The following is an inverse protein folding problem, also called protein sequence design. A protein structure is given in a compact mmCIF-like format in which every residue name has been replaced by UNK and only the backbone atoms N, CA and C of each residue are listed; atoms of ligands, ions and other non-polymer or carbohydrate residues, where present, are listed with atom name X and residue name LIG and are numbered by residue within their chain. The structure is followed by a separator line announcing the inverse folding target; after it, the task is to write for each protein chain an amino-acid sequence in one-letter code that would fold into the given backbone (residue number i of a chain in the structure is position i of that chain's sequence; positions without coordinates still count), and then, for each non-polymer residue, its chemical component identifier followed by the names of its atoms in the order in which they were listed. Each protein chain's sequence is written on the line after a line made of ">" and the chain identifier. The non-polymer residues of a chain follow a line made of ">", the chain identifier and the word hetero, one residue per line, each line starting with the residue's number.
data_IF_490198996617
#
_entry.id   IF_490198996617
#
_cell.length_a   1.000
_cell.length_b   1.000
_cell.length_c   1.000
_cell.angle_alpha   90.00
_cell.angle_beta   90.00
_cell.angle_gamma   90.00
#
_symmetry.space_group_name_H-M   'P 1'
#
loop_
_entity.id
_entity.type
_entity.pdbx_description
1 polymer ?
#
# COMPACT_ATOMS: atom_id res chain seq x y z
N UNK A 1 32.77 25.07 24.51
CA UNK A 1 31.13 24.40 24.27
C UNK A 1 31.12 24.96 22.67
N UNK A 2 31.32 24.06 21.55
CA UNK A 2 31.43 24.18 20.22
C UNK A 2 30.03 23.81 20.24
N UNK A 3 28.61 24.29 19.84
CA UNK A 3 27.55 24.19 18.92
C UNK A 3 27.29 23.58 18.13
N UNK A 4 27.40 21.99 17.96
CA UNK A 4 27.16 21.21 16.51
C UNK A 4 25.51 21.75 16.39
N UNK A 5 25.29 23.23 15.38
CA UNK A 5 24.40 23.13 14.91
C UNK A 5 24.36 22.16 13.77
N UNK A 6 23.02 21.42 13.40
CA UNK A 6 22.68 20.27 12.88
C UNK A 6 22.24 20.81 11.28
N UNK A 7 22.78 20.59 10.85
CA UNK A 7 22.94 20.63 8.75
C UNK A 7 21.77 20.08 8.64
N UNK A 8 20.54 21.02 8.08
CA UNK A 8 19.44 20.68 7.75
C UNK A 8 20.22 20.46 6.00
N UNK A 9 20.29 19.91 5.84
CA UNK A 9 20.87 19.57 4.56
C UNK A 9 19.24 20.01 3.53
N UNK A 10 18.38 20.85 3.28
CA UNK A 10 17.88 21.35 3.06
C UNK A 10 18.28 20.68 1.07
N UNK A 11 17.85 19.63 0.55
CA UNK A 11 17.65 19.30 -0.53
C UNK A 11 17.48 20.03 -1.60
N UNK A 12 18.00 20.91 -2.36
CA UNK A 12 17.50 22.01 -3.09
C UNK A 12 17.16 21.60 -4.49
N UNK A 13 15.28 21.84 -4.49
CA UNK A 13 14.14 21.58 -5.47
C UNK A 13 14.40 22.90 -5.59
N UNK A 14 14.57 23.67 -7.04
CA UNK A 14 14.50 24.77 -7.62
C UNK A 14 13.19 24.98 -7.67
N UNK A 15 13.09 26.41 -7.39
CA UNK A 15 11.48 26.93 -7.55
C UNK A 15 11.15 27.23 -8.86
N UNK A 16 11.26 25.75 -9.42
CA UNK A 16 10.76 25.72 -10.76
C UNK A 16 8.79 24.99 -10.77
N UNK A 17 8.19 25.57 -11.33
CA UNK A 17 6.61 25.85 -11.75
C UNK A 17 6.14 24.11 -11.03
N UNK A 18 5.97 24.51 -9.77
CA UNK A 18 4.62 23.04 -9.11
C UNK A 18 3.93 22.94 -10.02
N UNK A 19 3.99 21.38 -10.51
CA UNK A 19 3.35 20.88 -11.31
C UNK A 19 1.70 20.88 -10.47
N UNK A 20 0.45 20.38 -11.28
CA UNK A 20 -0.43 19.99 -10.79
C UNK A 20 -0.18 19.18 -9.49
N UNK A 21 -0.40 19.35 -8.37
CA UNK A 21 -0.88 17.70 -6.99
C UNK A 21 -0.81 16.46 -7.58
N UNK A 22 -2.19 16.15 -8.66
CA UNK A 22 -2.33 14.90 -9.21
C UNK A 22 -0.86 14.62 -10.01
N UNK A 23 -0.06 15.49 -10.93
CA UNK A 23 0.78 14.99 -11.85
C UNK A 23 2.01 14.66 -11.14
N UNK A 24 1.92 15.23 -9.71
CA UNK A 24 3.09 15.00 -8.53
C UNK A 24 3.19 13.81 -8.27
N UNK A 25 1.81 13.46 -7.82
CA UNK A 25 1.35 12.32 -6.89
C UNK A 25 1.45 11.06 -7.83
N UNK A 26 1.41 11.40 -9.05
CA UNK A 26 1.61 10.08 -9.89
C UNK A 26 3.53 10.10 -10.47
N UNK A 27 4.26 11.19 -10.34
CA UNK A 27 5.34 10.88 -10.48
C UNK A 27 6.19 10.59 -9.08
N UNK A 28 5.38 10.01 -7.97
CA UNK A 28 6.03 9.75 -6.70
C UNK A 28 6.73 8.17 -6.73
N UNK A 29 6.33 7.21 -7.20
CA UNK A 29 6.99 6.28 -7.70
C UNK A 29 7.96 6.30 -8.77
N UNK A 30 8.33 7.21 -9.45
CA UNK A 30 9.56 7.23 -10.54
C UNK A 30 10.80 7.67 -9.76
N UNK A 31 11.07 7.88 -8.65
CA UNK A 31 12.30 8.01 -7.96
C UNK A 31 12.99 6.54 -7.84
N UNK A 32 14.16 6.97 -7.83
CA UNK A 32 15.26 5.89 -8.03
C UNK A 32 14.88 4.89 -7.20
N UNK A 33 14.76 5.34 -5.58
CA UNK A 33 13.97 4.49 -4.46
C UNK A 33 12.96 4.08 -4.77
N UNK A 34 11.76 4.71 -5.45
CA UNK A 34 10.03 3.86 -5.96
C UNK A 34 10.65 3.01 -6.62
N UNK A 35 11.43 2.96 -8.01
CA UNK A 35 11.85 2.26 -9.34
C UNK A 35 12.32 0.82 -8.62
N UNK A 36 13.23 1.19 -7.35
CA UNK A 36 14.03 -0.36 -6.95
C UNK A 36 12.96 -0.92 -6.06
N UNK A 37 11.96 -0.66 -5.06
CA UNK A 37 10.96 -1.09 -4.36
C UNK A 37 9.87 -1.99 -5.84
N UNK A 38 9.65 -0.88 -7.00
CA UNK A 38 8.72 -1.31 -7.36
C UNK A 38 9.16 -2.51 -8.21
N UNK A 39 10.30 -2.35 -8.44
CA UNK A 39 11.30 -3.53 -8.99
C UNK A 39 11.37 -4.74 -8.68
N UNK A 40 11.75 -4.61 -7.21
CA UNK A 40 11.79 -5.65 -5.65
C UNK A 40 9.82 -6.26 -5.81
N UNK A 41 9.33 -5.52 -6.12
CA UNK A 41 7.59 -6.52 -5.75
C UNK A 41 7.28 -7.31 -6.60
N UNK A 42 7.75 -6.32 -8.33
CA UNK A 42 7.32 -7.45 -9.17
C UNK A 42 8.04 -8.23 -9.64
N UNK A 43 9.32 -7.98 -9.92
CA UNK A 43 10.27 -9.04 -10.49
C UNK A 43 10.87 -10.13 -9.47
N UNK A 44 10.72 -9.77 -8.26
CA UNK A 44 11.08 -11.61 -7.47
C UNK A 44 10.29 -12.29 -6.98
N UNK A 45 9.38 -12.27 -6.95
CA UNK A 45 8.27 -13.18 -6.88
C UNK A 45 7.93 -13.66 -9.06
N UNK A 46 8.22 -13.10 -9.82
CA UNK A 46 7.91 -13.25 -10.94
C UNK A 46 9.44 -13.99 -11.37
N UNK A 47 10.46 -13.68 -10.77
CA UNK A 47 12.17 -14.69 -10.88
C UNK A 47 11.48 -16.22 -9.78
N UNK A 48 11.05 -16.04 -8.49
CA UNK A 48 10.90 -17.21 -8.12
C UNK A 48 9.95 -18.41 -8.45
N UNK A 49 8.69 -17.87 -9.37
CA UNK A 49 7.61 -17.95 -9.87
C UNK A 49 8.29 -19.02 -11.40
N UNK A 50 9.51 -18.24 -12.02
CA UNK A 50 10.07 -18.97 -13.09
C UNK A 50 10.98 -20.08 -12.64
N UNK A 51 11.79 -19.82 -11.60
CA UNK A 51 12.73 -21.16 -10.79
C UNK A 51 11.71 -21.99 -10.52
N UNK A 52 10.95 -21.87 -9.92
CA UNK A 52 9.43 -22.68 -9.61
C UNK A 52 9.01 -23.78 -10.57
N UNK A 53 9.20 -23.49 -11.76
CA UNK A 53 8.23 -23.65 -12.82
C UNK A 53 9.31 -24.46 -13.78
N UNK A 54 10.88 -24.44 -13.33
CA UNK A 54 11.85 -25.03 -13.90
C UNK A 54 12.39 -26.03 -13.18
N UNK A 55 12.06 -25.92 -12.07
CA UNK A 55 12.36 -27.05 -10.68
C UNK A 55 10.92 -28.28 -11.34
N UNK A 56 9.87 -27.97 -11.59
CA UNK A 56 8.69 -28.80 -11.75
C UNK A 56 9.09 -29.34 -13.14
N UNK A 57 9.46 -28.79 -14.23
CA UNK A 57 10.13 -29.66 -15.49
C UNK A 57 10.76 -30.83 -15.13
N UNK A 58 11.89 -30.69 -14.23
CA UNK A 58 12.73 -31.69 -14.21
C UNK A 58 11.98 -32.29 -13.16
N UNK A 59 11.05 -32.65 -12.93
CA UNK A 59 10.34 -33.91 -12.47
C UNK A 59 10.45 -34.47 -11.58
N UNK A 60 11.44 -33.83 -10.38
CA UNK A 60 11.81 -34.43 -9.15
C UNK A 60 10.98 -34.00 -8.03
N UNK A 61 9.93 -35.17 -7.51
CA UNK A 61 8.98 -34.16 -6.74
C UNK A 61 9.65 -34.44 -5.10
N UNK A 62 10.65 -35.01 -4.68
CA UNK A 62 11.03 -34.84 -3.32
C UNK A 62 11.59 -33.32 -3.08
N UNK A 63 11.97 -33.07 -4.45
CA UNK A 63 12.25 -31.42 -4.13
C UNK A 63 11.82 -30.65 -4.55
N UNK A 64 10.39 -30.62 -5.11
CA UNK A 64 9.35 -29.78 -5.55
C UNK A 64 8.71 -29.22 -4.25
N UNK A 65 8.40 -30.23 -3.48
CA UNK A 65 7.43 -30.20 -2.27
C UNK A 65 8.07 -28.75 -1.25
N UNK A 66 9.66 -29.25 -0.92
CA UNK A 66 10.54 -27.94 0.11
C UNK A 66 10.46 -26.95 -0.68
N UNK A 67 10.77 -26.94 -1.74
CA UNK A 67 10.93 -26.14 -2.82
C UNK A 67 10.07 -25.14 -2.73
N UNK A 68 8.77 -25.15 -3.04
CA UNK A 68 7.67 -24.55 -3.37
C UNK A 68 7.17 -24.06 -1.58
N UNK A 69 7.40 -24.87 -0.75
CA UNK A 69 7.15 -24.14 0.49
C UNK A 69 7.67 -23.13 1.17
N UNK A 70 9.36 -22.94 0.60
CA UNK A 70 10.23 -22.31 0.79
C UNK A 70 9.77 -20.45 -0.20
N UNK A 71 9.31 -21.19 -1.51
CA UNK A 71 8.77 -19.92 -2.24
C UNK A 71 7.65 -19.15 -1.55
N UNK A 72 6.62 -20.09 -0.90
CA UNK A 72 5.70 -19.61 -0.39
C UNK A 72 5.90 -18.69 1.35
N UNK A 73 6.58 -19.19 1.75
CA UNK A 73 7.43 -18.31 3.09
C UNK A 73 7.97 -16.93 2.56
N UNK A 74 8.82 -16.77 0.95
CA UNK A 74 9.61 -15.69 0.64
C UNK A 74 8.27 -14.90 0.33
N UNK A 75 7.32 -15.92 -0.79
CA UNK A 75 6.45 -14.86 -0.97
C UNK A 75 5.80 -13.85 0.25
N UNK A 76 5.41 -14.75 1.26
CA UNK A 76 4.71 -13.89 2.55
C UNK A 76 5.37 -12.97 2.56
N UNK A 77 6.85 -12.91 3.34
CA UNK A 77 7.91 -11.82 3.03
C UNK A 77 7.55 -10.93 2.34
N UNK A 78 7.45 -11.20 1.03
CA UNK A 78 7.93 -9.95 0.59
C UNK A 78 5.97 -9.17 0.16
N UNK A 79 4.98 -9.78 0.44
CA UNK A 79 3.91 -9.55 0.49
C UNK A 79 3.75 -8.37 1.75
N UNK A 80 4.43 -9.18 2.79
CA UNK A 80 4.77 -8.10 4.41
C UNK A 80 4.85 -7.35 4.06
N UNK A 81 6.32 -6.76 3.64
CA UNK A 81 7.16 -5.92 3.75
C UNK A 81 6.57 -4.79 2.37
N UNK A 82 5.70 -5.47 1.39
CA UNK A 82 5.15 -4.32 0.69
C UNK A 82 4.24 -3.97 1.91
N UNK A 83 2.95 -4.21 2.99
CA UNK A 83 2.29 -3.98 2.97
C UNK A 83 3.23 -2.57 4.52
N UNK A 84 4.37 -3.38 4.90
CA UNK A 84 4.98 -1.81 5.76
C UNK A 84 5.34 -1.14 4.79
N UNK A 85 5.75 -1.06 3.49
CA UNK A 85 6.22 -0.12 2.97
C UNK A 85 5.37 1.10 2.50
N UNK A 86 4.08 0.67 2.25
CA UNK A 86 2.71 1.36 2.17
C UNK A 86 2.36 2.10 3.44
N UNK A 87 2.65 1.80 4.37
CA UNK A 87 2.28 2.45 5.10
C UNK A 87 3.78 3.56 5.86
N UNK A 88 4.91 3.41 5.62
CA UNK A 88 5.88 3.88 5.67
C UNK A 88 5.77 5.44 4.77
N UNK A 89 5.35 4.72 3.00
CA UNK A 89 5.20 5.91 1.95
C UNK A 89 3.88 6.95 3.13
N UNK A 90 2.82 6.37 3.56
CA UNK A 90 1.62 7.36 3.92
C UNK A 90 2.34 8.21 5.06
N UNK A 91 3.44 7.87 5.96
CA UNK A 91 4.14 8.59 6.97
C UNK A 91 4.83 9.88 6.46
N UNK A 92 5.79 9.35 5.80
CA UNK A 92 7.02 10.45 4.70
C UNK A 92 5.57 11.53 3.51
N UNK A 93 4.75 11.00 3.41
CA UNK A 93 3.91 12.10 2.54
C UNK A 93 3.02 12.82 3.07
N UNK A 94 3.04 12.57 4.92
CA UNK A 94 1.73 13.18 5.75
C UNK A 94 3.02 13.83 6.57
N UNK A 95 4.09 14.24 6.27
CA UNK A 95 5.44 14.58 6.99
C UNK A 95 5.74 16.06 5.80
N UNK A 96 5.01 15.70 4.97
CA UNK A 96 5.36 16.73 3.45
C UNK A 96 6.33 16.09 2.13
N UNK A 97 6.86 14.87 2.70
CA UNK A 97 8.05 14.97 1.82
C UNK A 97 7.34 14.28 0.30
N UNK A 98 8.33 14.94 -0.77
CA UNK A 98 7.56 14.40 -2.31
C UNK A 98 8.25 13.19 -2.93
N UNK A 99 8.66 12.72 -2.41
CA UNK A 99 9.62 11.56 -3.16
C UNK A 99 9.47 10.05 -2.53
N UNK A 100 9.30 8.71 -3.00
CA UNK A 100 9.37 7.59 -2.37
C UNK A 100 10.19 7.40 -1.64
N UNK A 101 10.34 6.76 -0.61
CA UNK A 101 11.56 6.71 0.41
C UNK A 101 12.71 5.57 0.27
N UNK A 102 14.06 6.04 0.31
CA UNK A 102 15.09 4.80 0.60
C UNK A 102 15.15 4.49 1.41
N UNK A 103 14.31 2.60 1.57
CA UNK A 103 14.54 1.90 2.68
C UNK A 103 16.16 1.13 2.55
N UNK A 104 16.70 1.74 1.64
CA UNK A 104 17.68 0.71 1.33
C UNK A 104 19.42 1.77 1.94
N UNK A 105 19.23 3.07 2.55
CA UNK A 105 19.69 3.71 3.15
C UNK A 105 20.08 3.13 4.78
N UNK A 106 21.44 3.57 4.86
CA UNK A 106 22.37 2.96 6.06
C UNK A 106 21.80 3.26 7.54
N UNK A 107 20.95 4.05 7.59
CA UNK A 107 20.39 5.16 8.33
C UNK A 107 18.78 4.88 9.40
N UNK A 108 18.35 3.94 8.58
CA UNK A 108 16.98 3.05 8.35
C UNK A 108 17.14 2.21 9.16
N UNK A 109 17.17 2.28 10.49
CA UNK A 109 17.37 1.39 11.80
C UNK A 109 16.14 0.76 12.37
N UNK A 110 15.01 1.00 11.44
CA UNK A 110 13.99 -0.07 12.20
C UNK A 110 13.83 -0.81 12.07
N UNK A 111 14.08 -1.35 13.44
CA UNK A 111 13.89 -2.88 14.42
C UNK A 111 12.52 -3.50 13.22
N UNK A 112 13.17 -4.69 13.13
CA UNK A 112 12.40 -5.98 12.44
C UNK A 112 10.70 -6.27 13.66
N UNK A 113 11.17 -6.08 14.26
CA UNK A 113 9.65 -6.12 15.38
C UNK A 113 8.77 -4.69 15.36
N UNK A 114 9.30 -3.37 14.89
CA UNK A 114 8.53 -2.16 14.32
C UNK A 114 8.04 -2.46 12.85
N UNK A 115 8.48 -3.07 12.38
CA UNK A 115 7.98 -3.42 10.41
C UNK A 115 7.08 -4.24 10.76
N UNK A 116 7.36 -5.74 11.78
CA UNK A 116 5.73 -6.48 12.20
C UNK A 116 4.66 -5.84 12.82
N UNK A 117 4.86 -4.99 13.61
CA UNK A 117 3.62 -4.29 14.59
C UNK A 117 3.34 -3.07 13.37
N UNK A 118 3.56 -2.15 12.56
CA UNK A 118 3.27 -1.65 11.54
C UNK A 118 2.63 -2.68 10.41
N UNK A 119 3.01 -3.32 10.06
CA UNK A 119 2.41 -4.39 8.89
C UNK A 119 1.30 -5.07 9.67
N UNK A 120 1.13 -5.81 11.06
CA UNK A 120 0.12 -5.77 11.43
C UNK A 120 -0.92 -5.25 11.86
N UNK A 121 -0.61 -4.08 11.78
CA UNK A 121 -1.77 -2.95 11.95
C UNK A 121 -2.38 -2.72 11.20
N UNK A 122 -1.24 -2.78 9.81
CA UNK A 122 -2.05 -2.26 8.51
C UNK A 122 -2.91 -3.48 8.28
N UNK A 123 -3.09 -4.35 8.29
CA UNK A 123 -3.44 -5.81 7.78
C UNK A 123 -4.61 -6.12 9.02
N UNK A 124 -4.99 -5.68 9.76
CA UNK A 124 -5.81 -5.65 10.97
C UNK A 124 -6.71 -4.64 10.28
N UNK A 125 -6.43 -3.59 10.21
CA UNK A 125 -7.62 -2.31 9.81
C UNK A 125 -7.88 -2.91 8.55
N UNK A 126 -7.55 -3.57 7.66
CA UNK A 126 -7.88 -4.02 6.77
C UNK A 126 -9.01 -5.61 6.68
N UNK A 127 -8.58 -5.64 8.19
CA UNK A 127 -9.54 -6.90 8.39
C UNK A 127 -10.66 -6.54 9.46
N UNK A 128 -10.47 -5.77 9.71
CA UNK A 128 -11.46 -4.96 10.87
C UNK A 128 -12.62 -4.22 9.56
N UNK A 129 -12.13 -3.47 8.50
CA UNK A 129 -12.78 -2.71 7.77
C UNK A 129 -13.64 -3.74 6.61
N UNK A 130 -13.12 -5.43 6.63
CA UNK A 130 -13.71 -6.00 5.25
C UNK A 130 -14.16 -6.96 6.25
N UNK A 131 -14.38 -7.39 7.56
CA UNK A 131 -14.77 -8.20 8.56
C UNK A 131 -16.25 -8.71 8.31
N UNK A 132 -17.29 -7.37 8.53
CA UNK A 132 -18.31 -7.51 8.13
C UNK A 132 -19.36 -8.11 6.78
N UNK A 133 -18.53 -7.92 5.85
CA UNK A 133 -18.73 -8.63 4.85
C UNK A 133 -18.14 -9.80 4.67
N UNK A 134 -17.06 -10.29 4.87
CA UNK A 134 -16.61 -11.81 4.97
C UNK A 134 -17.49 -12.41 5.90
N UNK A 135 -18.31 -11.96 7.35
CA UNK A 135 -18.41 -12.45 7.87
C UNK A 135 -19.89 -13.31 7.49
N UNK A 136 -20.70 -11.66 6.54
CA UNK A 136 -21.87 -11.87 6.03
C UNK A 136 -21.76 -13.26 4.98
N UNK A 137 -20.60 -13.35 4.24
CA UNK A 137 -20.90 -14.29 2.96
C UNK A 137 -20.68 -15.81 3.94
N UNK A 138 -19.55 -15.79 4.72
CA UNK A 138 -19.36 -17.05 5.60
C UNK A 138 -20.89 -17.75 6.34
N UNK A 139 -22.01 -16.70 6.28
CA UNK A 139 -23.07 -17.39 7.25
C UNK A 139 -24.14 -17.23 6.19
N UNK A 140 -23.87 -17.01 4.91
CA UNK A 140 -25.18 -17.12 4.14
C UNK A 140 -25.02 -17.69 2.91
N UNK A 141 -23.58 -17.46 2.78
CA UNK A 141 -23.35 -18.34 1.34
C UNK A 141 -23.46 -17.78 0.05
N UNK A 142 -24.25 -16.35 0.29
CA UNK A 142 -24.88 -16.00 -0.93
C UNK A 142 -24.42 -14.47 -1.17
N UNK A 143 -24.22 -14.67 -2.53
CA UNK A 143 -23.50 -13.16 -2.83
C UNK A 143 -24.41 -11.83 -3.51
N UNK A 144 -25.25 -11.53 -2.68
CA UNK A 144 -26.42 -10.65 -3.31
C UNK A 144 -26.15 -9.39 -2.46
N UNK A 145 -26.90 -7.99 -2.89
CA UNK A 145 -26.81 -7.02 -2.53
C UNK A 145 -26.28 -6.47 -0.99
N UNK A 146 -27.10 -7.19 -0.11
CA UNK A 146 -26.03 -7.28 0.83
C UNK A 146 -24.75 -6.88 1.14
N UNK A 147 -24.41 -8.25 0.75
CA UNK A 147 -22.82 -8.47 0.69
C UNK A 147 -22.00 -7.86 0.37
N UNK A 148 -22.38 -6.92 -1.30
CA UNK A 148 -21.57 -5.95 -1.78
C UNK A 148 -21.66 -4.68 -0.84
N UNK A 149 -22.90 -4.17 -0.58
CA UNK A 149 -23.01 -2.65 0.21
C UNK A 149 -22.45 -3.11 1.58
N UNK A 150 -21.52 -3.85 2.12
CA UNK A 150 -20.92 -4.27 3.27
C UNK A 150 -19.93 -4.19 2.99
N UNK A 151 -19.39 -5.31 1.68
CA UNK A 151 -18.08 -4.63 1.14
C UNK A 151 -17.45 -3.51 0.79
N UNK A 152 -18.54 -3.07 -0.01
CA UNK A 152 -18.47 -1.23 -0.39
C UNK A 152 -18.02 -0.35 0.97
N UNK A 153 -18.92 -0.45 1.86
CA UNK A 153 -18.90 0.44 2.84
C UNK A 153 -17.34 0.43 2.97
N UNK A 154 -16.76 -0.95 4.07
CA UNK A 154 -15.95 -1.62 4.58
C UNK A 154 -14.45 -1.44 3.19
N UNK A 155 -14.95 -1.37 2.26
CA UNK A 155 -14.17 -0.55 1.45
C UNK A 155 -13.88 0.85 1.22
N UNK A 156 -15.19 1.74 1.48
CA UNK A 156 -15.35 3.06 1.38
C UNK A 156 -14.52 3.97 2.77
N UNK A 157 -14.24 2.97 4.07
CA UNK A 157 -13.75 3.46 5.43
C UNK A 157 -11.99 2.85 5.26
N UNK A 158 -11.74 1.67 4.44
CA UNK A 158 -10.30 1.54 4.78
C UNK A 158 -9.77 2.58 4.20
N UNK A 159 -9.13 3.50 3.83
CA UNK A 159 -8.31 4.40 3.12
C UNK A 159 -8.33 5.50 4.45
N UNK A 160 -9.14 5.65 5.43
CA UNK A 160 -9.28 6.31 6.47
C UNK A 160 -9.00 5.83 7.79
N UNK A 161 -9.76 5.11 8.08
CA UNK A 161 -9.02 3.51 9.10
C UNK A 161 -7.76 3.65 8.97
N UNK A 162 -6.70 2.98 7.89
CA UNK A 162 -5.79 2.70 7.27
C UNK A 162 -5.05 4.29 7.91
N UNK A 163 -5.02 5.19 7.52
CA UNK A 163 -4.46 6.32 7.54
C UNK A 163 -4.17 7.12 8.63
N UNK A 164 -5.48 6.72 9.69
CA UNK A 164 -5.49 7.12 11.14
C UNK A 164 -4.60 6.28 12.07
N UNK A 165 -4.47 4.87 11.73
CA UNK A 165 -3.66 3.81 12.26
C UNK A 165 -2.47 4.69 11.71
N UNK A 166 -2.09 4.39 10.83
CA UNK A 166 -0.72 4.53 10.26
C UNK A 166 -0.17 5.98 11.33
N UNK A 167 -1.21 6.99 11.09
CA UNK A 167 -0.46 8.65 12.02
C UNK A 167 -0.18 8.22 13.29
N UNK A 168 -1.95 7.37 14.03
CA UNK A 168 -1.60 7.14 15.60
C UNK A 168 -0.69 6.25 16.28
N UNK A 169 -0.05 5.56 15.18
CA UNK A 169 0.30 4.41 15.94
C UNK A 169 0.38 2.89 16.34
N UNK A 170 -1.14 3.01 16.08
CA UNK A 170 -1.83 2.16 17.52
C UNK A 170 -3.01 2.09 16.87
N UNK A 171 -3.78 1.08 17.70
CA UNK A 171 -5.59 0.36 17.40
C UNK A 171 -6.12 1.80 17.89
N UNK A 172 -5.87 2.55 18.80
CA UNK A 172 -6.61 3.64 18.94
C UNK A 172 -7.16 4.78 17.36
N UNK A 173 -6.37 4.23 16.29
CA UNK A 173 -6.78 4.79 15.19
C UNK A 173 -8.06 4.51 14.62
N UNK A 174 -8.38 3.06 15.01
CA UNK A 174 -9.63 2.65 14.67
C UNK A 174 -10.64 2.91 15.11
N UNK A 175 -11.00 4.06 16.35
CA UNK A 175 -12.07 4.11 16.78
C UNK A 175 -13.27 4.71 15.37
N UNK A 176 -14.04 3.65 16.02
CA UNK A 176 -15.39 4.34 14.53
C UNK A 176 -16.01 5.91 14.53
N UNK A 177 -15.82 6.63 15.71
CA UNK A 177 -16.24 7.72 15.42
C UNK A 177 -15.73 8.87 14.91
N UNK A 178 -14.35 8.85 15.40
CA UNK A 178 -13.30 9.51 14.94
C UNK A 178 -13.47 9.34 13.59
N UNK A 179 -12.90 8.04 12.86
CA UNK A 179 -13.19 7.75 11.60
C UNK A 179 -14.60 8.22 10.83
N UNK A 180 -15.59 7.73 11.21
CA UNK A 180 -16.98 8.76 10.79
C UNK A 180 -16.97 10.27 10.87
N UNK A 181 -16.37 10.80 12.11
CA UNK A 181 -16.30 12.42 11.86
C UNK A 181 -15.11 12.94 10.90
N UNK A 182 -14.25 12.40 11.07
CA UNK A 182 -12.55 12.53 10.03
C UNK A 182 -13.42 13.02 8.70
N UNK A 183 -14.16 11.65 7.70
CA UNK A 183 -14.76 11.46 6.80
C UNK A 183 -15.50 12.79 6.57
N UNK A 184 -16.51 12.81 7.50
CA UNK A 184 -17.78 14.08 7.53
C UNK A 184 -17.04 15.31 7.00
N UNK A 185 -16.13 15.42 8.01
CA UNK A 185 -15.57 16.79 7.82
C UNK A 185 -14.72 17.22 6.64
N UNK A 186 -14.28 16.07 6.24
CA UNK A 186 -13.36 16.18 4.84
C UNK A 186 -14.16 15.50 3.32
N UNK A 187 -15.71 15.02 3.62
CA UNK A 187 -16.03 14.23 2.73
C UNK A 187 -16.28 14.51 1.28
N UNK A 188 -15.95 15.66 0.58
CA UNK A 188 -15.70 16.08 -0.65
C UNK A 188 -14.35 15.57 -1.42
N UNK A 189 -13.28 15.96 -0.51
CA UNK A 189 -12.14 16.11 -0.77
C UNK A 189 -11.88 14.14 -0.34
N UNK A 190 -12.47 13.43 0.66
CA UNK A 190 -12.29 12.06 0.76
C UNK A 190 -12.57 11.32 -0.32
N UNK A 191 -13.90 11.77 -1.14
CA UNK A 191 -14.40 10.60 -2.21
C UNK A 191 -13.51 10.94 -3.28
N UNK A 192 -13.03 12.15 -3.38
CA UNK A 192 -12.25 12.58 -4.84
C UNK A 192 -11.01 11.57 -4.47
N UNK A 193 -10.42 11.38 -3.22
CA UNK A 193 -9.21 10.63 -3.41
C UNK A 193 -9.46 9.12 -3.44
N UNK A 194 -10.60 8.70 -2.59
CA UNK A 194 -11.10 7.57 -2.71
C UNK A 194 -11.20 7.12 -4.00
N UNK A 195 -12.09 7.76 -4.43
CA UNK A 195 -12.34 7.24 -5.89
C UNK A 195 -11.53 7.16 -7.00
N UNK A 196 -9.97 8.17 -6.61
CA UNK A 196 -8.67 7.89 -7.71
C UNK A 196 -8.20 6.53 -6.65
N UNK A 197 -8.19 6.40 -5.74
CA UNK A 197 -7.53 5.49 -5.24
C UNK A 197 -8.27 3.60 -5.52
N UNK A 198 -9.56 3.19 -5.80
CA UNK A 198 -10.11 2.66 -5.66
C UNK A 198 -10.62 2.30 -7.15
N UNK A 199 -10.86 3.47 -7.96
CA UNK A 199 -11.39 3.25 -9.91
C UNK A 199 -10.11 2.78 -10.73
N UNK A 200 -9.07 3.28 -10.50
CA UNK A 200 -7.80 2.61 -11.45
C UNK A 200 -7.65 1.15 -10.98
N UNK A 201 -7.30 0.90 -9.53
CA UNK A 201 -7.39 -0.67 -9.15
C UNK A 201 -8.45 -1.75 -9.48
N UNK A 202 -9.68 -0.60 -9.69
CA UNK A 202 -10.72 -1.47 -10.01
C UNK A 202 -10.70 -1.99 -11.51
N UNK A 203 -10.42 -0.96 -12.33
CA UNK A 203 -10.10 -1.53 -13.80
C UNK A 203 -9.23 -1.88 -14.27
N UNK A 204 -8.20 -1.79 -13.32
CA UNK A 204 -6.66 -3.00 -13.51
C UNK A 204 -6.93 -4.58 -13.39
N UNK A 205 -7.83 -4.72 -12.01
CA UNK A 205 -8.49 -6.08 -11.80
C UNK A 205 -9.29 -6.72 -12.53
N UNK A 206 -10.07 -5.59 -12.97
CA UNK A 206 -11.04 -6.18 -13.90
C UNK A 206 -10.64 -6.73 -15.09
N UNK A 207 -9.40 -5.95 -15.62
CA UNK A 207 -8.75 -6.14 -17.15
C UNK A 207 -8.19 -7.12 -16.87
N UNK A 208 -7.36 -7.84 -16.07
CA UNK A 208 -6.67 -8.77 -15.80
C UNK A 208 -7.80 -10.28 -15.74
N UNK A 209 -9.12 -10.27 -15.59
CA UNK A 209 -9.95 -10.97 -15.99
C UNK A 209 -9.71 -11.87 -17.43
N UNK A 210 -9.82 -10.81 -18.33
CA UNK A 210 -9.98 -10.79 -19.73
C UNK A 210 -8.53 -11.32 -20.31
N UNK A 211 -7.42 -11.24 -19.64
CA UNK A 211 -5.97 -11.04 -19.74
C UNK A 211 -5.64 -12.81 -20.33
N UNK A 212 -5.11 -13.19 -21.31
CA UNK A 212 -4.90 -14.85 -21.31
C UNK A 212 -4.21 -15.45 -20.63
N UNK A 213 -4.28 -16.54 -19.94
CA UNK A 213 -3.53 -17.05 -18.91
C UNK A 213 -2.01 -17.36 -19.33
N UNK A 214 -1.69 -17.59 -20.63
CA UNK A 214 -0.20 -18.03 -20.92
C UNK A 214 0.92 -16.35 -21.42
N UNK A 215 -0.16 -15.51 -21.67
CA UNK A 215 0.29 -14.14 -22.15
C UNK A 215 1.08 -13.55 -20.62
N UNK A 216 2.19 -14.05 -20.25
CA UNK A 216 3.28 -13.96 -19.25
C UNK A 216 3.68 -12.35 -19.16
N UNK A 217 3.85 -11.90 -19.90
CA UNK A 217 4.52 -10.19 -20.27
C UNK A 217 3.11 -9.15 -20.03
N UNK A 218 1.95 -9.40 -20.41
CA UNK A 218 0.99 -8.77 -20.42
C UNK A 218 0.65 -8.93 -18.57
N UNK A 219 0.84 -10.22 -17.81
CA UNK A 219 0.75 -10.06 -16.51
C UNK A 219 1.85 -9.41 -15.41
N UNK A 220 3.01 -9.64 -15.68
CA UNK A 220 4.15 -9.21 -15.71
C UNK A 220 3.83 -7.26 -15.45
N UNK A 221 2.93 -6.75 -16.97
CA UNK A 221 2.88 -5.75 -16.76
C UNK A 221 1.76 -4.58 -15.69
N UNK A 222 0.36 -5.75 -15.96
CA UNK A 222 -0.19 -5.42 -14.94
C UNK A 222 -0.13 -5.27 -13.62
N UNK A 223 0.69 -6.34 -12.95
CA UNK A 223 0.96 -6.32 -11.83
C UNK A 223 2.26 -5.20 -11.49
N UNK A 224 2.88 -5.05 -12.52
CA UNK A 224 3.88 -3.24 -12.17
C UNK A 224 2.81 -2.47 -12.31
N UNK A 225 1.94 -2.16 -12.54
CA UNK A 225 0.93 -0.85 -13.09
C UNK A 225 0.05 -1.06 -11.46
N UNK A 226 -0.32 -2.24 -11.02
CA UNK A 226 -1.42 -2.16 -10.06
C UNK A 226 -0.43 -1.78 -8.78
N UNK A 227 0.92 -2.32 -8.19
CA UNK A 227 2.06 -2.32 -7.20
C UNK A 227 1.74 -0.71 -7.35
N UNK A 228 2.53 -0.42 -8.25
CA UNK A 228 2.88 1.17 -8.84
C UNK A 228 1.37 2.35 -8.38
N UNK A 229 0.16 1.70 -8.44
CA UNK A 229 -0.94 2.75 -8.14
C UNK A 229 -1.00 2.09 -6.62
N UNK A 230 -0.64 1.14 -6.17
CA UNK A 230 -0.52 1.06 -4.64
C UNK A 230 0.26 2.21 -4.16
N UNK A 231 1.27 2.22 -4.49
CA UNK A 231 2.24 3.07 -3.88
C UNK A 231 1.71 4.86 -4.14
N UNK A 232 1.19 5.05 -5.45
CA UNK A 232 0.49 6.10 -5.99
C UNK A 232 -0.83 6.36 -4.61
N UNK A 233 -0.92 5.22 -3.97
CA UNK A 233 -2.66 5.52 -3.18
C UNK A 233 -1.72 6.37 -1.74
N UNK A 234 -0.56 5.34 -1.38
CA UNK A 234 -0.23 5.48 -0.64
C UNK A 234 -0.10 6.99 -0.35
N UNK A 235 0.71 7.45 -1.45
CA UNK A 235 1.24 8.29 -0.96
C UNK A 235 0.04 9.72 -1.34
N UNK A 236 -0.99 9.49 -1.98
CA UNK A 236 -2.18 10.42 -1.95
C UNK A 236 -2.51 10.57 -0.58
N UNK A 237 -2.75 9.05 0.54
CA UNK A 237 -3.48 9.20 1.21
C UNK A 237 -2.24 9.80 2.32
N UNK A 238 -1.16 10.03 2.38
CA UNK A 238 -0.61 10.57 2.94
C UNK A 238 -0.81 12.27 3.00
N UNK A 239 -0.38 13.03 1.51
CA UNK A 239 -0.80 13.96 1.52
C UNK A 239 -2.37 14.36 1.62
N UNK A 240 -3.38 13.64 1.17
CA UNK A 240 -4.23 14.14 2.00
C UNK A 240 -4.47 14.68 3.07
N UNK A 241 -3.57 13.72 4.40
CA UNK A 241 -3.39 13.83 5.82
C UNK A 241 -2.87 15.42 5.73
N UNK A 242 -2.30 15.60 5.21
CA UNK A 242 -0.89 16.44 5.19
C UNK A 242 -1.82 18.01 5.02
N UNK A 243 -2.98 18.30 3.95
CA UNK A 243 -3.99 19.18 3.36
C UNK A 243 -4.70 19.41 4.44
N UNK A 244 -4.76 18.39 4.88
CA UNK A 244 -6.35 18.08 6.27
C UNK A 244 -5.85 18.11 7.64
N UNK A 245 -4.44 18.29 7.88
CA UNK A 245 -4.49 17.83 9.46
C UNK A 245 -5.05 18.87 10.30
N UNK A 246 -5.82 19.73 10.22
CA UNK A 246 -6.15 20.78 10.60
C UNK A 246 -7.98 20.42 11.06
N UNK A 247 -8.06 19.61 10.22
CA UNK A 247 -9.44 19.47 10.16
C UNK A 247 -9.88 18.00 10.57
N UNK A 248 -8.95 16.95 10.90
CA UNK A 248 -8.77 15.71 11.20
C UNK A 248 -8.85 15.45 12.61
N UNK A 249 -8.10 16.43 13.58
CA UNK A 249 -7.86 16.71 15.16
C UNK A 249 -7.74 15.69 15.28
N UNK A 250 -6.64 14.75 15.20
CA UNK A 250 -6.49 14.05 15.93
C UNK A 250 -4.91 13.76 16.82
N UNK A 251 -4.52 15.29 17.15
CA UNK A 251 -3.57 15.30 18.05
C UNK A 251 -3.81 16.65 18.96
#
# INVERSE_FOLDING_TARGET
>A
MLELEPQIEHVEGAPGKRLTWLVDSFLYPISAAGLTMLGMFVLLPFVLKLILQGLVWLGIPAIIVPAAFIFLIIRCIIMFYMFWYLGFCIRESAEGHFRAPDTLAPDSDDGIGETIRQTLMILGTAAVCLLPGIVYYLTKDTIDINFWLLLAAGGFFLPMAMLSVVMQDGLWGLNPFGIVVSIIRTFLKYCCVTGMFYVPIAIIAYVMIYVPKDNVVMKLLFRAMYVYLLIVASHMLGRFFYNNEGRLDWF
#
